data_IF_686639485470
#
_entry.id   IF_686639485470
#
_cell.length_a   1.000
_cell.length_b   1.000
_cell.length_c   1.000
_cell.angle_alpha   90.00
_cell.angle_beta   90.00
_cell.angle_gamma   90.00
#
_symmetry.space_group_name_H-M   'P 1'
#
loop_
_entity.id
_entity.type
_entity.pdbx_description
1 polymer ?
#
# COMPACT_ATOMS: atom_id res chain seq x y z
N UNK A 1 -15.43 -21.69 -7.64
CA UNK A 1 -16.51 -22.74 -7.17
C UNK A 1 -17.79 -22.47 -7.02
N UNK A 2 -18.78 -23.53 -7.23
CA UNK A 2 -19.96 -23.42 -7.37
C UNK A 2 -20.16 -22.96 -5.86
N UNK A 3 -21.24 -21.37 -5.90
CA UNK A 3 -21.97 -21.27 -4.74
C UNK A 3 -23.14 -21.94 -4.52
N UNK A 4 -23.76 -22.17 -2.63
CA UNK A 4 -24.22 -22.77 -3.08
C UNK A 4 -26.01 -21.96 -2.82
N UNK A 5 -27.05 -22.73 -3.00
CA UNK A 5 -28.00 -22.09 -3.13
C UNK A 5 -28.23 -21.00 -1.94
N UNK A 6 -28.34 -20.94 -1.14
CA UNK A 6 -28.71 -20.63 0.41
C UNK A 6 -27.87 -19.37 0.23
N UNK A 7 -27.07 -19.29 -0.28
CA UNK A 7 -25.92 -18.38 -0.11
C UNK A 7 -26.24 -17.22 -1.50
N UNK A 8 -26.22 -17.94 -2.55
CA UNK A 8 -27.62 -16.85 -3.69
C UNK A 8 -28.30 -16.37 -3.34
N UNK A 9 -29.16 -17.00 -2.46
CA UNK A 9 -30.32 -16.61 -1.47
C UNK A 9 -30.41 -15.16 -0.93
N UNK A 10 -29.54 -15.23 0.19
CA UNK A 10 -28.91 -14.65 1.12
C UNK A 10 -28.24 -13.36 0.03
N UNK A 11 -27.32 -13.59 -0.84
CA UNK A 11 -26.26 -12.56 -1.47
C UNK A 11 -27.73 -11.25 -2.18
N UNK A 12 -28.23 -12.15 -3.03
CA UNK A 12 -29.88 -11.40 -4.21
C UNK A 12 -30.91 -10.35 -2.87
N UNK A 13 -31.35 -11.40 -1.54
CA UNK A 13 -31.57 -10.79 -0.66
C UNK A 13 -30.80 -9.50 -0.03
N UNK A 14 -29.64 -9.46 -0.04
CA UNK A 14 -28.39 -8.16 0.09
C UNK A 14 -28.38 -7.21 -0.83
N UNK A 15 -28.41 -7.87 -1.89
CA UNK A 15 -28.47 -6.47 -3.25
C UNK A 15 -29.63 -5.81 -2.83
N UNK A 16 -31.42 -6.60 -2.96
CA UNK A 16 -32.32 -5.82 -2.41
C UNK A 16 -31.82 -4.43 -1.43
N UNK A 17 -31.13 -4.98 0.10
CA UNK A 17 -31.53 -4.36 0.69
C UNK A 17 -30.28 -3.40 1.43
N UNK A 18 -29.49 -3.82 0.99
CA UNK A 18 -28.31 -3.25 0.87
C UNK A 18 -27.18 -2.56 0.07
N UNK A 19 -26.63 -3.90 -0.92
CA UNK A 19 -25.75 -3.72 -1.54
C UNK A 19 -26.17 -2.60 -3.31
N UNK A 20 -27.55 -3.12 -3.24
CA UNK A 20 -27.95 -2.49 -4.69
C UNK A 20 -28.57 -0.81 -4.39
N UNK A 21 -28.50 -0.34 -3.16
CA UNK A 21 -28.85 1.06 -2.56
C UNK A 21 -27.46 1.61 -2.55
N UNK A 22 -26.49 0.84 -1.97
CA UNK A 22 -25.10 1.58 -1.52
C UNK A 22 -24.53 1.74 -2.93
N UNK A 23 -24.67 0.93 -3.83
CA UNK A 23 -24.06 1.11 -5.32
C UNK A 23 -24.68 1.99 -6.66
N UNK A 24 -26.27 2.37 -5.59
CA UNK A 24 -26.69 3.26 -6.39
C UNK A 24 -26.58 4.72 -6.00
N UNK A 25 -26.37 4.71 -4.26
CA UNK A 25 -25.86 5.92 -4.02
C UNK A 25 -24.52 6.49 -4.47
N UNK A 26 -23.62 5.27 -4.91
CA UNK A 26 -22.20 5.25 -5.46
C UNK A 26 -22.26 5.70 -6.96
N UNK A 27 -23.70 5.98 -7.65
CA UNK A 27 -23.46 6.22 -8.89
C UNK A 27 -23.35 4.95 -9.84
N UNK A 28 -23.10 3.40 -8.97
CA UNK A 28 -22.57 2.77 -9.70
C UNK A 28 -23.17 1.68 -10.46
N UNK A 29 -24.57 1.69 -9.98
CA UNK A 29 -25.83 1.13 -10.38
C UNK A 29 -26.01 0.21 -12.14
N UNK A 30 -25.17 1.01 -12.82
CA UNK A 30 -25.07 0.44 -14.27
C UNK A 30 -24.03 0.28 -15.33
N UNK A 31 -22.98 0.57 -14.01
CA UNK A 31 -21.46 -0.17 -14.74
C UNK A 31 -21.64 -1.72 -14.91
N UNK A 32 -21.27 -2.04 -15.82
CA UNK A 32 -20.86 -3.23 -16.22
C UNK A 32 -19.36 -3.95 -16.59
N UNK A 33 -18.46 -2.47 -16.27
CA UNK A 33 -16.85 -3.14 -16.34
C UNK A 33 -16.56 -1.92 -15.74
N UNK A 34 -15.60 -2.18 -14.42
CA UNK A 34 -15.38 -1.00 -14.26
C UNK A 34 -13.25 -1.22 -14.14
N UNK A 35 -12.27 -0.67 -14.38
CA UNK A 35 -11.21 -0.67 -14.36
C UNK A 35 -10.30 0.16 -13.27
N UNK A 36 -9.57 -0.21 -12.29
CA UNK A 36 -8.43 0.47 -11.35
C UNK A 36 -7.33 0.22 -11.89
N UNK A 37 -6.50 1.39 -11.99
CA UNK A 37 -5.40 1.17 -12.66
C UNK A 37 -4.46 2.64 -11.94
N UNK A 38 -3.56 2.89 -12.45
CA UNK A 38 -2.61 3.98 -12.01
C UNK A 38 -1.74 3.76 -10.90
N UNK A 39 -2.33 3.62 -9.58
CA UNK A 39 -1.67 2.72 -8.27
C UNK A 39 -2.36 1.66 -7.58
N UNK A 40 -1.94 0.83 -7.39
CA UNK A 40 -2.15 -0.64 -6.76
C UNK A 40 -3.20 -0.10 -5.46
N UNK A 41 -4.32 -0.28 -5.39
CA UNK A 41 -5.30 -0.01 -4.34
C UNK A 41 -5.09 -1.62 -3.36
N UNK A 42 -5.53 -1.57 -2.29
CA UNK A 42 -5.41 -3.15 -1.27
C UNK A 42 -6.64 -3.79 -1.58
N UNK A 43 -6.03 -5.05 -1.46
CA UNK A 43 -6.54 -6.12 -1.85
C UNK A 43 -7.94 -5.74 -1.24
N UNK A 44 -8.41 -5.52 -0.14
CA UNK A 44 -9.54 -5.27 0.56
C UNK A 44 -10.91 -4.14 -0.16
N UNK A 45 -9.89 -3.10 -0.64
CA UNK A 45 -10.90 -2.01 -1.74
C UNK A 45 -11.28 -2.86 -2.40
N UNK A 46 -10.43 -3.45 -3.14
CA UNK A 46 -11.28 -4.59 -4.23
C UNK A 46 -11.62 -4.93 -4.06
N UNK A 47 -11.98 -6.14 -2.93
CA UNK A 47 -13.33 -7.19 -2.64
C UNK A 47 -14.17 -6.52 -2.12
N UNK A 48 -14.13 -5.24 -1.60
CA UNK A 48 -15.16 -4.73 -1.23
C UNK A 48 -16.11 -4.54 -2.41
N UNK A 49 -15.43 -3.29 -3.33
CA UNK A 49 -15.98 -2.94 -4.02
C UNK A 49 -16.82 -4.08 -5.35
N UNK A 50 -16.25 -5.24 -5.07
CA UNK A 50 -16.45 -6.55 -5.71
C UNK A 50 -17.49 -7.48 -5.25
N UNK A 51 -17.42 -7.29 -4.08
CA UNK A 51 -18.56 -7.67 -3.07
C UNK A 51 -20.12 -7.41 -3.06
N UNK A 52 -19.93 -5.55 -3.49
CA UNK A 52 -21.23 -5.18 -3.99
C UNK A 52 -21.36 -5.45 -5.61
N UNK A 53 -20.98 -6.39 -5.66
CA UNK A 53 -21.67 -6.88 -7.66
C UNK A 53 -20.75 -6.26 -8.16
N UNK A 54 -19.65 -5.28 -8.59
CA UNK A 54 -19.24 -4.41 -8.88
C UNK A 54 -18.32 -4.86 -10.07
N UNK A 55 -18.33 -5.64 -11.74
CA UNK A 55 -16.94 -5.86 -12.34
C UNK A 55 -16.37 -5.52 -12.06
N UNK A 56 -15.52 -5.02 -11.12
CA UNK A 56 -14.22 -4.35 -10.55
C UNK A 56 -13.19 -5.48 -11.81
N UNK A 57 -12.02 -4.67 -12.50
CA UNK A 57 -11.12 -5.47 -12.43
C UNK A 57 -9.74 -4.57 -12.84
N UNK A 58 -8.57 -4.79 -12.30
CA UNK A 58 -7.16 -4.60 -12.17
C UNK A 58 -6.99 -4.45 -13.89
N UNK A 59 -6.18 -3.34 -13.77
CA UNK A 59 -5.44 -3.23 -15.34
C UNK A 59 -4.29 -2.61 -15.00
N UNK A 60 -3.15 -3.08 -15.21
CA UNK A 60 -1.48 -2.38 -15.18
C UNK A 60 -0.92 -1.51 -16.40
N UNK A 61 -0.07 -0.82 -16.56
CA UNK A 61 0.00 -0.15 -17.48
C UNK A 61 0.62 1.42 -16.78
N UNK A 62 1.13 2.07 -17.81
CA UNK A 62 2.24 2.80 -17.96
C UNK A 62 1.72 3.90 -18.98
N UNK A 63 2.42 5.04 -19.09
CA UNK A 63 2.13 6.47 -20.26
C UNK A 63 3.11 5.38 -21.21
N UNK A 64 4.64 5.02 -21.42
CA UNK A 64 5.20 4.73 -21.64
C UNK A 64 4.70 2.98 -22.43
N UNK A 65 3.52 2.50 -22.29
CA UNK A 65 3.02 1.38 -22.60
C UNK A 65 1.47 1.96 -23.56
N UNK A 66 1.36 2.92 -23.77
CA UNK A 66 -0.28 3.21 -23.90
C UNK A 66 -1.23 2.49 -23.12
N UNK A 67 -0.81 2.43 -21.94
CA UNK A 67 -1.12 2.22 -21.15
C UNK A 67 -1.91 0.72 -20.65
N UNK A 68 -1.44 -0.47 -21.61
CA UNK A 68 -1.50 -1.51 -21.67
C UNK A 68 -0.60 -2.79 -21.19
N UNK A 69 -0.26 -2.80 -20.53
CA UNK A 69 0.81 -4.26 -20.04
C UNK A 69 -0.11 -5.20 -19.75
N UNK A 70 -0.92 -5.47 -18.80
CA UNK A 70 -1.63 -6.92 -18.43
C UNK A 70 -3.57 -6.29 -17.95
N UNK A 71 -3.83 -7.29 -18.25
CA UNK A 71 -5.60 -7.15 -17.40
C UNK A 71 -5.83 -8.29 -17.18
N UNK A 72 -6.89 -8.23 -16.00
CA UNK A 72 -7.55 -9.44 -15.73
C UNK A 72 -8.90 -9.88 -16.76
N UNK A 73 -8.54 -11.03 -17.53
CA UNK A 73 -9.48 -12.33 -18.01
C UNK A 73 -10.98 -12.04 -16.98
N UNK A 74 -11.36 -12.22 -17.51
CA UNK A 74 -13.18 -12.71 -17.04
C UNK A 74 -13.00 -14.17 -16.23
N UNK A 75 -13.62 -14.29 -15.35
CA UNK A 75 -13.28 -15.56 -14.59
C UNK A 75 -11.71 -15.72 -13.74
N UNK A 76 -10.93 -14.84 -14.06
CA UNK A 76 -9.79 -14.69 -13.44
C UNK A 76 -9.19 -13.96 -12.50
N UNK A 77 -10.03 -13.20 -12.28
CA UNK A 77 -10.45 -11.61 -11.43
C UNK A 77 -9.56 -12.39 -9.68
N UNK A 78 -8.32 -11.72 -9.52
CA UNK A 78 -8.26 -11.71 -8.14
C UNK A 78 -7.43 -10.43 -7.41
N UNK A 79 -7.45 -10.26 -6.29
CA UNK A 79 -7.09 -9.29 -5.52
C UNK A 79 -5.89 -8.56 -5.53
N UNK A 80 -5.06 -9.58 -5.70
CA UNK A 80 -3.30 -9.37 -5.16
C UNK A 80 -2.71 -9.41 -6.44
N UNK A 81 -3.50 -9.36 -7.93
CA UNK A 81 -2.43 -9.26 -9.52
C UNK A 81 -3.13 -8.64 -9.77
N UNK A 82 -2.37 -8.08 -11.30
CA UNK A 82 -2.89 -7.12 -11.96
C UNK A 82 -3.17 -7.82 -13.35
N UNK A 83 -3.23 -9.14 -13.21
CA UNK A 83 -3.76 -9.78 -14.43
C UNK A 83 -2.80 -10.56 -15.24
N UNK A 84 -2.67 -11.11 -15.95
CA UNK A 84 -2.18 -11.72 -17.44
C UNK A 84 -1.46 -10.72 -18.40
N UNK A 85 -0.48 -10.38 -19.37
CA UNK A 85 -0.05 -10.04 -20.32
C UNK A 85 -1.62 -9.52 -21.52
N UNK A 86 -1.27 -8.37 -22.00
CA UNK A 86 -2.46 -7.79 -22.70
C UNK A 86 -1.88 -8.78 -23.92
N UNK A 87 -2.92 -8.75 -25.00
CA UNK A 87 -2.66 -9.29 -26.12
C UNK A 87 -1.48 -8.90 -26.95
N UNK A 88 -0.38 -9.69 -27.43
CA UNK A 88 0.80 -8.56 -28.12
C UNK A 88 1.89 -8.31 -27.23
N UNK A 89 1.26 -8.04 -25.66
CA UNK A 89 2.74 -7.55 -24.44
C UNK A 89 3.21 -9.08 -24.26
N UNK A 90 4.50 -9.05 -24.19
CA UNK A 90 5.36 -9.90 -23.72
C UNK A 90 5.88 -9.30 -22.32
N UNK A 91 6.13 -9.92 -21.37
CA UNK A 91 6.87 -10.15 -20.16
C UNK A 91 8.21 -10.83 -19.79
N UNK A 92 8.98 -9.91 -19.16
CA UNK A 92 10.04 -10.94 -18.13
C UNK A 92 10.43 -10.44 -16.98
N UNK A 93 10.74 -10.57 -16.03
CA UNK A 93 11.29 -9.89 -14.58
C UNK A 93 12.75 -10.72 -14.79
N UNK A 94 13.20 -9.12 -14.00
CA UNK A 94 14.69 -9.41 -14.28
C UNK A 94 15.32 -10.21 -13.05
N UNK A 95 16.69 -10.32 -13.11
CA UNK A 95 17.11 -11.18 -11.93
C UNK A 95 16.89 -9.82 -10.16
N UNK A 96 16.34 -9.20 -10.27
CA UNK A 96 16.11 -7.91 -9.47
C UNK A 96 14.61 -7.76 -9.20
N UNK A 97 14.23 -8.53 -9.80
CA UNK A 97 12.99 -8.28 -9.56
C UNK A 97 12.04 -7.17 -10.34
N UNK A 98 12.73 -6.65 -10.87
CA UNK A 98 11.81 -5.56 -11.97
C UNK A 98 11.50 -6.23 -13.21
N UNK A 99 9.83 -5.80 -13.25
CA UNK A 99 9.55 -6.11 -14.11
C UNK A 99 9.82 -5.19 -15.75
N UNK A 100 9.81 -6.14 -16.31
CA UNK A 100 10.27 -5.90 -18.25
C UNK A 100 9.20 -5.56 -18.89
N UNK A 101 8.58 -5.20 -19.94
CA UNK A 101 7.70 -5.46 -20.88
C UNK A 101 7.93 -5.09 -22.16
N UNK A 102 7.58 -5.64 -23.61
CA UNK A 102 7.91 -5.70 -24.90
C UNK A 102 6.42 -5.51 -25.52
N UNK A 103 5.83 -4.10 -26.22
CA UNK A 103 4.45 -4.56 -27.11
C UNK A 103 4.66 -3.69 -28.20
N UNK A 104 3.56 -3.49 -28.96
CA UNK A 104 3.25 -2.49 -29.98
C UNK A 104 3.13 -1.27 -29.57
N UNK A 105 2.47 -0.96 -28.13
CA UNK A 105 2.22 -0.23 -27.86
C UNK A 105 2.97 1.00 -27.04
N UNK A 106 4.50 0.14 -27.00
CA UNK A 106 6.03 0.72 -26.16
C UNK A 106 5.77 2.36 -26.89
N UNK A 107 6.51 3.23 -26.48
CA UNK A 107 6.58 4.73 -26.82
C UNK A 107 8.08 4.76 -27.62
N UNK A 108 8.00 5.94 -28.27
CA UNK A 108 9.14 5.79 -29.37
C UNK A 108 10.16 6.45 -28.73
N UNK A 109 10.31 7.79 -27.90
CA UNK A 109 11.10 8.10 -27.20
C UNK A 109 10.53 9.33 -26.16
N UNK A 110 11.42 9.87 -25.08
CA UNK A 110 11.36 11.28 -24.24
C UNK A 110 11.76 12.34 -24.76
N UNK A 111 11.19 13.54 -25.03
CA UNK A 111 11.17 14.44 -26.28
C UNK A 111 12.72 15.15 -25.34
N UNK A 112 13.54 15.17 -26.62
CA UNK A 112 14.50 15.85 -26.19
C UNK A 112 15.82 14.79 -25.37
N UNK A 113 14.86 13.64 -24.68
CA UNK A 113 16.35 12.80 -23.64
C UNK A 113 16.53 11.66 -24.28
N UNK A 114 17.25 11.56 -25.01
CA UNK A 114 17.95 10.10 -25.77
C UNK A 114 18.54 9.31 -24.77
N UNK A 115 19.56 10.00 -23.34
CA UNK A 115 19.84 9.18 -22.66
C UNK A 115 18.74 8.77 -21.83
N UNK A 116 17.73 9.24 -21.31
CA UNK A 116 16.33 8.65 -20.53
C UNK A 116 15.71 7.85 -21.17
N UNK A 117 15.86 7.47 -22.38
CA UNK A 117 15.46 6.81 -23.47
C UNK A 117 15.76 5.47 -23.44
N UNK A 118 17.56 5.80 -23.52
CA UNK A 118 17.97 4.92 -23.74
C UNK A 118 18.14 3.38 -22.17
N UNK A 119 17.97 4.55 -21.29
CA UNK A 119 17.96 3.92 -20.26
C UNK A 119 16.93 3.16 -19.63
N UNK A 120 15.71 3.41 -20.42
CA UNK A 120 14.48 2.82 -20.30
C UNK A 120 13.56 2.06 -20.98
N UNK A 121 14.40 2.09 -22.05
CA UNK A 121 14.25 1.31 -23.44
C UNK A 121 15.39 0.51 -24.10
N UNK A 122 15.55 -0.74 -24.22
CA UNK A 122 16.85 -1.22 -25.12
C UNK A 122 16.50 -1.75 -26.61
N UNK A 123 17.80 -1.70 -27.04
CA UNK A 123 17.68 -1.78 -28.68
C UNK A 123 16.46 -2.92 -29.06
N UNK A 124 15.98 -4.18 -28.30
CA UNK A 124 15.09 -4.58 -28.93
C UNK A 124 14.05 -4.96 -28.30
N UNK A 125 13.46 -3.17 -27.85
CA UNK A 125 12.26 -2.76 -27.22
C UNK A 125 11.76 -3.37 -26.03
N UNK A 126 12.54 -4.05 -25.27
CA UNK A 126 11.96 -4.05 -23.81
C UNK A 126 12.02 -2.67 -23.21
N UNK A 127 11.21 -2.15 -22.14
CA UNK A 127 10.85 -1.26 -21.37
C UNK A 127 11.43 -1.29 -20.27
N UNK A 128 11.97 -1.36 -19.08
CA UNK A 128 12.05 -0.89 -17.66
C UNK A 128 10.86 -0.83 -17.11
N UNK A 129 9.90 -0.76 -16.45
CA UNK A 129 8.70 -0.69 -15.96
C UNK A 129 9.33 0.38 -14.46
N UNK A 130 10.15 0.00 -14.07
CA UNK A 130 10.48 0.86 -12.54
C UNK A 130 9.32 0.52 -11.30
N UNK A 131 8.83 -0.77 -11.88
CA UNK A 131 8.26 -1.68 -10.94
C UNK A 131 8.57 -3.20 -10.85
N UNK A 132 8.63 -3.36 -9.31
CA UNK A 132 9.28 -4.73 -8.72
C UNK A 132 7.84 -5.95 -8.95
N UNK A 133 7.47 -6.95 -9.10
CA UNK A 133 6.62 -8.12 -9.42
C UNK A 133 7.43 -9.36 -9.78
N UNK A 134 6.44 -10.40 -9.54
CA UNK A 134 6.54 -11.55 -9.98
C UNK A 134 5.73 -12.36 -10.60
N UNK A 135 5.99 -12.93 -11.89
CA UNK A 135 4.93 -13.88 -12.40
C UNK A 135 4.68 -15.28 -11.43
N UNK A 136 3.16 -15.39 -11.68
CA UNK A 136 2.69 -16.59 -10.39
C UNK A 136 2.84 -17.62 -11.55
N UNK A 137 4.08 -18.65 -10.85
CA UNK A 137 3.90 -20.21 -11.96
C UNK A 137 2.70 -21.16 -11.85
N UNK A 138 1.82 -20.97 -13.09
CA UNK A 138 1.02 -21.51 -13.29
C UNK A 138 -0.44 -21.15 -13.78
N UNK A 139 -0.91 -19.90 -12.98
CA UNK A 139 -1.45 -18.52 -13.40
C UNK A 139 -1.08 -17.69 -14.77
N UNK A 140 0.06 -17.50 -14.45
CA UNK A 140 0.88 -16.81 -15.65
C UNK A 140 0.23 -15.26 -15.23
N UNK A 141 -0.57 -14.99 -14.00
CA UNK A 141 -0.77 -13.73 -13.25
C UNK A 141 0.87 -12.97 -12.88
N UNK A 142 0.61 -11.90 -13.61
CA UNK A 142 1.85 -10.83 -12.48
C UNK A 142 1.26 -10.19 -11.04
N UNK A 143 1.87 -9.93 -10.30
CA UNK A 143 1.96 -9.32 -9.22
C UNK A 143 2.22 -8.18 -8.55
N UNK A 144 2.13 -7.11 -9.30
CA UNK A 144 2.81 -5.90 -8.44
C UNK A 144 3.00 -5.56 -7.14
N UNK A 145 4.15 -5.20 -6.47
CA UNK A 145 4.77 -5.16 -5.36
C UNK A 145 5.06 -4.06 -5.00
N UNK A 146 6.00 -3.25 -5.60
CA UNK A 146 6.35 -1.71 -5.50
C UNK A 146 6.69 -1.36 -6.67
N UNK A 147 7.45 -0.22 -5.99
CA UNK A 147 8.53 0.43 -7.09
C UNK A 147 9.81 -0.23 -6.82
N UNK A 148 10.70 -0.55 -7.68
CA UNK A 148 11.58 -1.52 -8.12
C UNK A 148 12.82 -0.41 -6.83
N UNK A 149 12.90 0.67 -7.23
CA UNK A 149 13.46 1.67 -6.12
C UNK A 149 13.03 1.70 -4.74
N UNK A 150 11.70 1.13 -4.14
CA UNK A 150 11.47 1.35 -2.97
C UNK A 150 11.47 -0.04 -2.53
N UNK A 151 11.72 -1.08 -3.00
CA UNK A 151 11.83 -2.81 -2.97
C UNK A 151 13.40 -2.72 -2.11
N UNK A 152 13.37 -3.12 -1.01
CA UNK A 152 14.74 -3.68 -0.18
C UNK A 152 14.60 -5.21 -0.07
N UNK A 153 15.86 -5.78 1.16
CA UNK A 153 15.91 -6.81 1.73
C UNK A 153 15.87 -6.41 3.38
N UNK A 154 15.24 -7.09 3.92
CA UNK A 154 15.86 -7.17 5.32
C UNK A 154 16.74 -7.81 5.97
N UNK A 155 17.78 -7.32 6.96
CA UNK A 155 18.93 -8.46 6.57
C UNK A 155 19.43 -9.95 7.08
N UNK A 156 18.16 -10.37 6.93
CA UNK A 156 17.79 -11.54 6.88
C UNK A 156 17.70 -12.42 5.70
N UNK A 157 17.51 -11.26 4.67
CA UNK A 157 17.34 -11.72 3.19
C UNK A 157 16.01 -11.84 2.43
N UNK A 158 14.85 -11.24 3.75
CA UNK A 158 13.49 -11.57 3.33
C UNK A 158 13.40 -9.74 2.72
N UNK A 159 12.83 -10.42 1.74
CA UNK A 159 11.53 -9.38 0.86
C UNK A 159 11.59 -8.11 1.34
N UNK A 160 11.78 -6.74 1.32
CA UNK A 160 11.38 -5.72 1.86
C UNK A 160 10.27 -4.68 1.02
N UNK A 161 8.97 -4.77 1.07
CA UNK A 161 7.87 -4.16 0.07
C UNK A 161 6.79 -3.32 1.30
N UNK A 162 7.62 -2.10 1.28
CA UNK A 162 6.73 -1.14 2.59
C UNK A 162 5.54 -0.65 1.59
N UNK A 163 5.10 -0.98 0.30
CA UNK A 163 4.00 0.24 -0.46
C UNK A 163 2.78 -0.97 -0.24
N UNK A 164 2.87 -2.26 -0.19
CA UNK A 164 2.15 -3.50 -0.55
C UNK A 164 1.83 -3.60 0.92
N UNK A 165 2.34 -3.05 2.33
CA UNK A 165 1.63 -3.19 4.04
C UNK A 165 1.12 -2.18 3.98
N UNK A 166 1.58 -1.05 3.51
CA UNK A 166 1.16 0.46 3.68
C UNK A 166 -0.29 0.72 3.07
N UNK A 167 -0.36 -0.38 1.74
CA UNK A 167 -1.80 0.07 1.41
C UNK A 167 -3.02 -0.79 2.14
N UNK A 168 -2.44 -1.80 2.65
CA UNK A 168 -3.14 -2.64 3.94
C UNK A 168 -3.52 -1.96 4.97
N UNK A 169 -2.82 -1.70 5.04
CA UNK A 169 -2.94 -0.89 6.75
C UNK A 169 -4.11 0.44 6.00
N UNK A 170 -3.89 1.17 4.88
CA UNK A 170 -4.68 2.22 4.24
C UNK A 170 -6.18 1.56 3.91
N UNK A 171 -6.64 0.34 4.24
CA UNK A 171 -7.91 0.36 4.32
C UNK A 171 -8.80 0.47 5.28
N UNK A 172 -8.15 0.64 6.64
CA UNK A 172 -8.69 0.59 8.12
C UNK A 172 -8.88 2.44 7.57
N UNK A 173 -10.24 2.56 7.70
CA UNK A 173 -10.88 4.04 7.63
C UNK A 173 -10.01 5.16 8.56
N UNK A 174 -8.89 4.33 9.88
CA UNK A 174 -8.83 5.57 11.33
C UNK A 174 -7.26 5.47 10.52
N UNK A 175 -6.40 5.08 9.74
CA UNK A 175 -5.23 5.05 9.26
C UNK A 175 -5.14 5.82 8.07
N UNK A 176 -4.96 7.18 7.88
CA UNK A 176 -4.74 7.97 6.88
C UNK A 176 -3.90 7.71 5.85
N UNK A 177 -3.01 7.76 7.17
CA UNK A 177 -1.24 7.12 6.01
C UNK A 177 -0.29 6.15 6.91
N UNK A 178 0.47 5.23 5.91
CA UNK A 178 1.36 4.40 6.93
C UNK A 178 2.45 4.90 6.46
N UNK A 179 3.82 5.00 6.67
CA UNK A 179 4.92 4.65 6.65
C UNK A 179 5.87 3.36 6.96
N UNK A 180 5.98 2.41 6.47
CA UNK A 180 7.11 1.40 6.64
C UNK A 180 8.77 1.56 6.45
N UNK A 181 9.07 1.13 7.57
CA UNK A 181 10.60 1.16 7.34
C UNK A 181 11.25 -0.66 8.12
N UNK A 182 12.59 -1.40 6.84
CA UNK A 182 12.34 -2.21 7.27
C UNK A 182 14.03 -2.30 6.45
N UNK A 183 13.94 -1.99 5.15
CA UNK A 183 15.35 -1.91 4.37
C UNK A 183 16.69 -2.50 5.48
N UNK A 184 17.59 -3.14 4.94
CA UNK A 184 18.87 -3.19 5.88
C UNK A 184 18.22 -3.17 7.39
N UNK A 185 17.73 -4.05 8.14
CA UNK A 185 16.92 -4.08 9.53
C UNK A 185 16.76 -5.23 9.79
N UNK A 186 16.96 -5.82 11.18
CA UNK A 186 16.17 -7.24 11.05
C UNK A 186 14.39 -7.32 11.00
N UNK A 187 13.91 -6.51 11.64
CA UNK A 187 12.48 -6.32 10.89
C UNK A 187 11.84 -5.58 10.52
N UNK A 188 10.42 -5.32 9.92
CA UNK A 188 9.49 -4.32 9.73
C UNK A 188 9.18 -3.48 10.84
N UNK A 189 9.14 -1.78 10.98
CA UNK A 189 8.63 -1.28 11.71
C UNK A 189 7.44 -0.14 10.95
N UNK A 190 6.65 0.46 11.79
CA UNK A 190 5.61 1.43 10.94
C UNK A 190 5.36 2.79 11.95
N UNK A 191 5.25 4.14 10.83
CA UNK A 191 4.70 5.25 11.41
C UNK A 191 3.09 4.73 10.87
N UNK A 192 2.40 5.37 11.14
CA UNK A 192 1.16 5.00 11.64
C UNK A 192 0.78 7.36 11.79
N UNK A 193 -0.29 7.77 10.66
CA UNK A 193 -0.79 8.91 10.59
C UNK A 193 -2.47 8.26 10.87
N UNK A 194 -3.16 8.88 12.00
CA UNK A 194 -4.41 8.79 11.88
C UNK A 194 -5.48 9.63 10.96
N UNK A 195 -6.45 9.62 10.66
CA UNK A 195 -7.73 10.21 9.44
C UNK A 195 -8.17 10.90 11.14
N UNK A 196 -8.16 12.35 10.89
CA UNK A 196 -8.85 12.73 12.38
C UNK A 196 -9.75 12.63 12.17
N UNK A 197 -10.56 12.70 10.86
CA UNK A 197 -11.88 13.07 10.53
C UNK A 197 -12.54 11.50 11.16
N UNK A 198 -12.10 10.74 10.44
CA UNK A 198 -12.39 9.18 11.14
C UNK A 198 -12.27 8.90 12.33
N UNK A 199 -11.09 9.18 13.08
CA UNK A 199 -10.96 9.15 15.05
C UNK A 199 -12.02 10.32 15.17
N UNK A 200 -11.63 11.42 15.12
CA UNK A 200 -12.86 12.43 15.49
C UNK A 200 -14.29 11.79 15.50
N UNK A 201 -14.68 11.54 14.66
CA UNK A 201 -16.38 11.05 14.91
C UNK A 201 -16.72 9.67 15.55
N UNK A 202 -15.79 8.90 15.72
CA UNK A 202 -15.36 7.79 16.85
C UNK A 202 -15.42 8.18 18.29
N UNK A 203 -14.18 9.08 18.39
CA UNK A 203 -14.11 10.07 19.62
C UNK A 203 -15.42 10.68 20.18
N UNK A 204 -16.17 11.29 19.05
CA UNK A 204 -17.30 12.00 19.37
C UNK A 204 -18.72 10.97 19.61
N UNK A 205 -19.07 9.58 18.56
CA UNK A 205 -19.53 8.79 19.43
C UNK A 205 -19.39 8.14 20.93
N UNK A 206 -18.08 8.33 21.46
CA UNK A 206 -17.55 7.47 22.48
C UNK A 206 -16.80 8.51 23.65
N UNK A 207 -17.93 10.00 23.61
CA UNK A 207 -18.10 10.46 24.56
C UNK A 207 -16.47 11.38 24.92
N UNK A 208 -15.41 10.80 24.20
CA UNK A 208 -14.33 11.03 24.42
C UNK A 208 -13.82 12.90 23.64
N UNK A 209 -13.71 13.75 24.99
CA UNK A 209 -12.90 15.35 24.40
C UNK A 209 -11.55 15.00 24.02
N UNK A 210 -11.29 15.84 22.84
CA UNK A 210 -9.89 15.91 22.81
C UNK A 210 -9.65 17.23 21.88
N UNK A 211 -8.42 18.32 22.28
CA UNK A 211 -8.58 19.34 21.79
C UNK A 211 -7.78 19.70 20.54
N UNK A 212 -6.58 18.69 20.03
CA UNK A 212 -5.76 18.64 18.87
C UNK A 212 -5.24 17.42 18.03
N UNK A 213 -5.24 17.19 17.31
CA UNK A 213 -4.54 16.09 16.45
C UNK A 213 -3.56 15.24 17.52
N UNK A 214 -2.78 16.02 17.71
CA UNK A 214 -1.68 15.29 19.05
C UNK A 214 -2.18 14.70 19.60
N UNK A 215 -3.27 14.82 20.48
CA UNK A 215 -3.93 14.54 22.07
C UNK A 215 -4.88 13.24 21.60
N UNK A 216 -5.55 13.17 20.08
CA UNK A 216 -6.09 11.76 19.81
C UNK A 216 -5.00 10.84 19.22
N UNK A 217 -4.02 11.17 18.42
CA UNK A 217 -3.57 10.26 18.21
C UNK A 217 -2.72 9.77 18.85
N UNK A 218 -2.29 10.25 20.35
CA UNK A 218 -1.86 9.78 21.68
C UNK A 218 -2.66 9.12 22.52
N UNK A 219 -3.88 8.87 22.10
CA UNK A 219 -5.07 8.64 23.10
C UNK A 219 -5.44 6.84 22.92
N UNK A 220 -5.24 6.47 24.34
CA UNK A 220 -4.90 5.09 24.46
C UNK A 220 -5.71 4.34 23.55
N UNK A 221 -6.99 4.69 23.72
CA UNK A 221 -8.20 3.79 23.20
C UNK A 221 -7.56 3.31 21.54
N UNK A 222 -7.41 4.70 21.12
CA UNK A 222 -6.92 5.00 19.03
C UNK A 222 -5.66 4.16 19.24
N UNK A 223 -4.48 4.23 20.57
CA UNK A 223 -3.37 3.51 19.97
C UNK A 223 -3.74 1.68 20.08
N UNK A 224 -4.70 1.46 20.77
CA UNK A 224 -5.29 0.32 20.90
C UNK A 224 -5.77 -0.45 19.72
N UNK A 225 -6.67 0.54 18.88
CA UNK A 225 -7.07 0.37 17.76
C UNK A 225 -6.12 0.11 16.86
N UNK A 226 -5.22 1.42 16.34
CA UNK A 226 -4.17 0.96 15.48
C UNK A 226 -3.25 -0.18 15.62
N UNK A 227 -3.42 -0.81 16.53
CA UNK A 227 -2.60 -1.81 16.84
C UNK A 227 -3.33 -3.09 16.36
N UNK A 228 -4.25 -3.24 16.80
CA UNK A 228 -5.24 -4.72 16.15
C UNK A 228 -5.63 -4.31 15.26
N UNK A 229 -5.36 -3.02 14.15
CA UNK A 229 -5.38 -3.46 12.79
C UNK A 229 -4.12 -3.54 12.47
N UNK A 230 -2.69 -3.23 12.77
CA UNK A 230 -1.39 -4.10 12.35
C UNK A 230 -1.39 -5.26 12.99
N UNK A 231 -2.03 -5.78 13.80
CA UNK A 231 -1.98 -7.24 13.64
C UNK A 231 -2.76 -8.14 12.95
N UNK A 232 -3.89 -7.33 12.37
CA UNK A 232 -4.85 -8.17 11.69
C UNK A 232 -4.15 -8.18 10.19
N UNK A 233 -3.11 -7.39 9.74
CA UNK A 233 -2.35 -6.76 8.77
C UNK A 233 -0.98 -7.68 8.72
N UNK A 234 -0.52 -8.51 10.06
CA UNK A 234 0.42 -9.38 9.59
C UNK A 234 -0.24 -10.92 9.76
N UNK A 235 -0.98 -11.01 10.63
CA UNK A 235 -1.99 -12.35 10.54
C UNK A 235 -2.00 -12.27 9.20
N UNK A 236 -2.85 -11.44 8.27
CA UNK A 236 -2.97 -11.52 6.62
C UNK A 236 -1.39 -11.84 5.84
N UNK A 237 -0.59 -11.05 6.54
CA UNK A 237 0.80 -11.38 5.74
C UNK A 237 1.38 -12.88 5.46
N UNK A 238 1.45 -13.24 7.36
CA UNK A 238 2.30 -14.17 7.20
C UNK A 238 1.32 -15.86 6.43
N UNK A 239 0.60 -15.52 5.84
CA UNK A 239 -0.03 -16.27 4.66
C UNK A 239 0.55 -16.36 3.66
N UNK A 240 1.39 -14.83 2.99
CA UNK A 240 1.70 -14.74 1.72
C UNK A 240 3.26 -15.23 1.80
N UNK A 241 3.72 -16.55 1.06
CA UNK A 241 4.98 -16.93 1.47
C UNK A 241 6.01 -15.75 0.68
N UNK A 242 5.60 -14.84 -0.08
CA UNK A 242 6.83 -13.77 -0.45
C UNK A 242 6.95 -12.26 0.43
N UNK A 243 5.77 -11.96 1.08
CA UNK A 243 5.69 -11.05 2.05
C UNK A 243 5.57 -11.68 3.31
N UNK A 244 5.66 -12.75 4.22
CA UNK A 244 5.13 -12.93 5.37
C UNK A 244 6.35 -12.01 6.46
N UNK A 245 7.34 -11.69 5.56
CA UNK A 245 8.80 -11.45 6.05
C UNK A 245 8.61 -9.79 6.79
N UNK A 246 7.57 -9.34 5.72
CA UNK A 246 7.04 -7.89 5.58
C UNK A 246 6.30 -7.35 7.00
N UNK A 247 5.78 -8.09 8.07
CA UNK A 247 5.07 -7.85 9.10
C UNK A 247 5.88 -6.92 10.49
N UNK A 248 4.84 -6.22 10.85
CA UNK A 248 5.32 -5.44 11.17
C UNK A 248 5.65 -5.51 12.63
N UNK A 249 6.43 -5.15 13.60
CA UNK A 249 6.77 -5.54 14.80
C UNK A 249 6.85 -4.64 15.39
N UNK A 250 7.27 -2.86 15.29
CA UNK A 250 7.17 -2.45 16.55
C UNK A 250 6.39 -1.17 15.25
N UNK A 251 5.67 -0.35 15.93
CA UNK A 251 5.09 1.26 15.63
C UNK A 251 4.69 2.00 16.29
N UNK A 252 4.51 3.19 16.06
CA UNK A 252 4.38 4.18 17.10
C UNK A 252 2.91 5.39 16.21
N UNK A 253 2.23 5.91 16.37
CA UNK A 253 1.26 7.00 15.65
C UNK A 253 2.07 8.21 15.89
N UNK A 254 2.19 8.74 14.54
CA UNK A 254 3.04 10.48 14.28
C UNK A 254 2.11 11.50 15.27
N UNK A 255 2.76 12.17 15.60
CA UNK A 255 2.07 13.09 16.47
C UNK A 255 1.50 14.22 15.23
N UNK A 256 1.81 14.35 14.03
CA UNK A 256 1.31 15.73 13.25
C UNK A 256 0.90 14.63 11.82
N UNK A 257 0.12 14.86 11.18
CA UNK A 257 0.04 14.66 9.58
C UNK A 257 1.07 14.97 8.95
N UNK A 258 1.84 13.65 7.95
CA UNK A 258 2.88 14.28 6.83
C UNK A 258 2.14 15.56 6.26
N UNK A 259 2.67 16.00 5.49
CA UNK A 259 2.34 17.12 4.88
C UNK A 259 3.44 17.68 3.29
N UNK A 260 2.78 17.69 2.73
CA UNK A 260 3.61 17.85 1.16
C UNK A 260 4.07 19.60 1.60
N UNK A 261 3.70 20.95 1.87
CA UNK A 261 4.65 21.71 2.19
C UNK A 261 5.93 21.99 3.27
N UNK A 262 5.44 20.87 4.10
CA UNK A 262 6.74 19.63 4.35
C UNK A 262 7.56 19.12 3.97
N UNK A 263 7.44 19.03 2.99
CA UNK A 263 8.07 18.30 1.90
C UNK A 263 8.29 16.51 1.89
N UNK A 264 7.50 16.17 3.07
CA UNK A 264 6.83 14.27 3.41
C UNK A 264 6.13 13.98 2.18
N UNK A 265 5.19 14.55 1.48
CA UNK A 265 4.34 14.32 1.02
C UNK A 265 4.68 14.77 -0.91
N UNK A 266 4.29 14.18 -1.85
CA UNK A 266 4.14 15.21 -2.87
C UNK A 266 2.68 15.95 -2.86
N UNK A 267 2.28 16.52 -3.42
CA UNK A 267 1.24 17.29 -4.12
C UNK A 267 -0.14 16.28 -4.21
N UNK A 268 0.46 15.02 -4.98
CA UNK A 268 -0.61 13.96 -5.13
C UNK A 268 -0.40 13.10 -3.96
N UNK A 269 0.15 13.40 -2.90
CA UNK A 269 0.18 12.86 -1.48
C UNK A 269 1.06 11.41 -1.27
N UNK A 270 2.16 11.64 -2.59
CA UNK A 270 2.62 10.36 -2.50
C UNK A 270 4.07 10.05 -0.91
N UNK A 271 4.21 9.55 -0.22
CA UNK A 271 4.84 9.53 0.74
C UNK A 271 6.90 9.86 -0.12
N UNK A 272 7.08 10.74 0.41
CA UNK A 272 8.47 10.98 -0.02
C UNK A 272 9.29 10.19 1.25
N UNK A 273 9.69 8.74 0.95
CA UNK A 273 10.55 7.77 2.49
C UNK A 273 11.33 8.70 2.64
N UNK A 274 12.10 8.69 1.65
CA UNK A 274 13.94 9.49 2.40
C UNK A 274 14.07 10.95 3.31
N UNK A 275 12.76 11.67 2.77
CA UNK A 275 12.83 12.76 3.54
C UNK A 275 12.22 12.87 5.06
N UNK A 276 10.82 11.21 4.98
CA UNK A 276 10.47 11.13 6.31
C UNK A 276 11.25 10.36 6.88
N UNK A 277 12.40 9.53 6.28
CA UNK A 277 13.71 8.65 7.03
C UNK A 277 14.09 9.69 7.87
N UNK A 278 14.41 10.41 7.12
CA UNK A 278 15.73 12.04 7.69
C UNK A 278 15.46 12.72 8.54
N UNK A 279 13.82 13.15 8.50
CA UNK A 279 13.55 14.22 9.51
C UNK A 279 12.87 13.68 10.63
N UNK A 280 12.86 12.79 10.70
CA UNK A 280 12.04 11.45 12.06
C UNK A 280 13.38 10.46 12.15
N UNK A 281 14.37 11.06 12.07
CA UNK A 281 15.57 9.58 12.23
C UNK A 281 15.64 9.23 13.47
N UNK A 282 15.27 9.98 14.43
CA UNK A 282 15.07 9.96 15.86
C UNK A 282 14.12 8.60 16.58
N UNK A 283 12.55 9.06 15.39
CA UNK A 283 11.47 8.28 15.78
C UNK A 283 11.66 6.76 15.13
N UNK A 284 12.56 6.50 14.06
CA UNK A 284 13.27 5.86 13.46
C UNK A 284 14.24 4.87 14.18
N UNK A 285 15.29 5.86 14.64
CA UNK A 285 15.97 4.87 15.79
C UNK A 285 15.40 4.73 16.89
N UNK A 286 14.19 4.68 17.38
CA UNK A 286 13.86 4.69 18.91
C UNK A 286 12.80 3.39 18.50
N UNK A 287 12.29 3.05 16.88
CA UNK A 287 11.64 1.93 17.05
C UNK A 287 12.59 0.88 17.00
N UNK A 288 14.19 0.66 16.49
CA UNK A 288 15.37 -0.47 16.62
C UNK A 288 16.04 -0.37 18.17
N UNK A 289 16.12 0.76 18.91
CA UNK A 289 16.65 0.54 19.83
C UNK A 289 16.03 0.00 20.94
N UNK A 290 14.92 -0.31 21.39
CA UNK A 290 13.66 -0.66 22.62
C UNK A 290 13.12 0.24 23.24
N UNK A 291 13.51 1.33 22.88
CA UNK A 291 12.29 2.09 23.51
C UNK A 291 11.25 1.91 23.49
N UNK A 292 10.68 2.28 24.49
CA UNK A 292 9.04 2.25 25.20
C UNK A 292 8.50 3.93 24.35
N UNK A 293 9.39 4.98 24.59
CA UNK A 293 8.72 6.28 24.43
C UNK A 293 9.76 6.82 23.81
N UNK A 294 9.08 7.81 22.74
CA UNK A 294 10.58 9.10 22.35
C UNK A 294 10.23 10.27 22.12
N UNK A 295 10.76 11.33 22.86
CA UNK A 295 10.62 12.64 23.01
C UNK A 295 11.11 12.76 21.14
N UNK A 296 9.96 14.04 20.63
CA UNK A 296 11.04 14.58 19.13
C UNK A 296 10.34 16.08 19.20
N UNK A 297 10.72 16.93 18.14
CA UNK A 297 10.46 18.09 17.81
C UNK A 297 10.42 18.33 16.88
N UNK A 298 9.55 18.57 15.61
CA UNK A 298 9.55 18.41 14.71
C UNK A 298 9.11 19.68 13.86
N UNK A 299 9.99 20.26 12.58
CA UNK A 299 9.69 21.44 12.63
C UNK A 299 8.45 21.43 11.44
N UNK A 300 7.70 21.89 11.63
CA UNK A 300 6.12 22.33 10.30
C UNK A 300 6.34 23.50 10.06
N UNK A 301 5.76 23.33 8.78
CA UNK A 301 5.39 24.26 7.74
C UNK A 301 4.35 25.15 7.60
N UNK A 302 3.65 26.12 8.13
CA UNK A 302 2.38 26.47 8.05
C UNK A 302 1.86 27.09 6.08
N UNK A 303 0.98 26.98 6.13
CA UNK A 303 0.14 27.61 4.79
C UNK A 303 0.85 28.73 4.28
N UNK A 304 1.40 29.78 5.04
CA UNK A 304 1.52 31.12 5.04
C UNK A 304 2.92 30.56 5.04
N UNK A 305 3.67 30.12 4.82
CA UNK A 305 5.35 29.75 4.53
C UNK A 305 6.15 29.74 5.90
N UNK A 306 5.08 30.34 7.00
CA UNK A 306 6.17 30.11 8.33
C UNK A 306 6.77 29.12 8.96
N UNK A 307 7.79 28.93 9.39
CA UNK A 307 7.90 27.75 10.24
C UNK A 307 7.83 28.02 11.44
N UNK A 308 7.06 26.61 12.16
CA UNK A 308 7.20 26.36 13.65
C UNK A 308 7.52 25.26 14.09
N UNK A 309 7.62 24.64 15.44
CA UNK A 309 7.97 23.19 15.53
C UNK A 309 6.55 22.79 16.42
N UNK A 310 6.20 21.35 16.67
CA UNK A 310 5.41 20.73 17.50
C UNK A 310 6.58 19.74 18.20
N UNK A 311 6.35 19.90 19.62
CA UNK A 311 6.85 18.73 20.56
C UNK A 311 5.75 17.66 21.03
N UNK A 312 6.04 16.91 20.99
CA UNK A 312 5.48 15.22 21.60
C UNK A 312 6.44 14.49 22.09
N UNK A 313 6.08 13.51 22.84
CA UNK A 313 6.21 12.48 23.47
C UNK A 313 5.70 11.47 22.98
N UNK A 314 5.90 10.33 22.24
CA UNK A 314 5.07 9.34 21.73
C UNK A 314 5.47 7.85 22.35
N UNK A 315 4.56 7.31 22.38
CA UNK A 315 4.31 5.66 22.95
C UNK A 315 4.79 4.73 21.27
N UNK A 316 5.63 3.90 21.96
CA UNK A 316 6.04 2.86 20.70
C UNK A 316 5.60 1.73 20.87
N UNK A 317 4.86 0.93 20.09
CA UNK A 317 4.17 -0.04 20.84
C UNK A 317 4.98 -1.59 19.88
N UNK A 318 4.68 -2.48 20.70
CA UNK A 318 5.21 -3.81 19.82
C UNK A 318 3.66 -4.22 19.15
N UNK A 319 3.90 -4.68 18.14
CA UNK A 319 2.78 -5.80 17.40
C UNK A 319 3.08 -7.29 17.36
N UNK A 320 1.66 -7.72 17.58
CA UNK A 320 1.96 -9.27 17.90
C UNK A 320 2.14 -9.86 16.17
N UNK A 321 3.50 -10.65 15.81
CA UNK A 321 3.30 -11.39 14.52
C UNK A 321 3.12 -12.69 14.82
N UNK A 322 2.97 -13.32 13.67
CA UNK A 322 2.75 -14.63 13.36
C UNK A 322 4.01 -15.67 12.88
N UNK A 323 4.42 -16.27 13.71
CA UNK A 323 5.53 -17.30 13.33
C UNK A 323 5.12 -17.75 11.78
N UNK A 324 6.14 -17.47 10.47
CA UNK A 324 6.63 -18.61 9.45
C UNK A 324 7.18 -19.31 9.28
N UNK A 325 6.12 -20.10 9.47
CA UNK A 325 6.69 -21.99 8.93
C UNK A 325 7.49 -22.05 7.70
N UNK A 326 8.59 -22.15 6.99
CA UNK A 326 9.18 -22.22 6.02
C UNK A 326 9.29 -21.55 4.76
N UNK A 327 10.29 -21.78 4.36
CA UNK A 327 10.42 -20.53 2.71
C UNK A 327 9.92 -18.97 2.54
N UNK A 328 11.03 -18.32 3.32
CA UNK A 328 11.06 -16.77 3.10
C UNK A 328 11.27 -17.13 1.40
N UNK A 329 11.39 -17.36 0.31
CA UNK A 329 12.13 -16.96 -0.56
C UNK A 329 13.22 -15.89 -0.76
N UNK A 330 14.25 -15.74 -0.60
CA UNK A 330 15.25 -15.27 -0.81
C UNK A 330 15.04 -14.38 -1.85
N UNK A 331 14.81 -13.23 -1.63
CA UNK A 331 15.03 -12.42 -3.06
C UNK A 331 16.27 -13.10 -4.16
N UNK A 332 16.12 -13.43 -4.95
CA UNK A 332 17.23 -13.70 -6.42
C UNK A 332 18.32 -12.61 -6.10
N UNK A 333 19.54 -13.12 -6.30
CA UNK A 333 20.55 -12.68 -5.92
C UNK A 333 21.37 -12.25 -7.15
#
# INVERSE_FOLDING_TARGET
>A
KPVGGWDRFRYWLGDILVYGPVRNRAGMTNVRVAYTAGEAIGPEIFDFWRSLGINLKQLYGQTEASVFITQQPDNEVRADTVGVPSPGVELKIAESGEVFYRSPGVFVEYYKNAESTADTKDAEGWVATGDAGFIEEGTGHLRIIDRAKDVGKLKNGALFAPKYVENKLKFFPNILEAVVHGADRDYCTAFINIDLTAVGNWAERNNIAYGSYQELAGHKQVLDTIQSHIEEVNESLSTDEMLSGCQIHRFLVLHKELDADDGELTRTRKVRRKIVGEKFHDLVAALYDGSETVSTETEVTYEDGRKGSIKATLEIRDAKVVPVNGKTLEAAE
#
